data_IF_217918891407
#
_entry.id   IF_217918891407
#
_cell.length_a   1.000
_cell.length_b   1.000
_cell.length_c   1.000
_cell.angle_alpha   90.00
_cell.angle_beta   90.00
_cell.angle_gamma   90.00
#
_symmetry.space_group_name_H-M   'P 1'
#
loop_
_entity.id
_entity.type
_entity.pdbx_description
1 polymer ?
#
# COMPACT_ATOMS: atom_id res chain seq x y z
N UNK A 1 -37.84 12.64 18.06
CA UNK A 1 -36.65 12.94 17.46
C UNK A 1 -35.94 14.47 16.69
N UNK A 2 -35.83 15.56 17.28
CA UNK A 2 -35.77 16.65 16.90
C UNK A 2 -35.28 16.63 15.45
N UNK A 3 -35.90 17.39 14.39
CA UNK A 3 -34.98 17.56 13.09
C UNK A 3 -33.54 18.13 12.71
N UNK A 4 -33.18 19.02 13.20
CA UNK A 4 -31.90 19.80 13.95
C UNK A 4 -31.19 18.68 14.54
N UNK A 5 -31.46 17.64 14.89
CA UNK A 5 -30.83 16.79 15.69
C UNK A 5 -30.34 15.62 14.84
N UNK A 6 -30.74 15.44 13.68
CA UNK A 6 -30.50 14.58 12.80
C UNK A 6 -29.81 15.09 11.68
N UNK A 7 -29.88 16.86 11.06
CA UNK A 7 -29.21 17.25 10.40
C UNK A 7 -27.95 17.57 10.49
N UNK A 8 -27.43 17.75 12.35
CA UNK A 8 -25.91 17.67 13.19
C UNK A 8 -25.01 16.40 12.69
N UNK A 9 -26.55 15.25 13.17
CA UNK A 9 -25.80 13.70 13.10
C UNK A 9 -25.39 13.27 11.87
N UNK A 10 -25.96 14.10 10.01
CA UNK A 10 -25.83 13.76 9.10
C UNK A 10 -24.04 14.58 8.93
N UNK A 11 -24.34 15.64 9.37
CA UNK A 11 -22.90 16.35 9.43
C UNK A 11 -22.16 15.98 10.08
N UNK A 12 -22.05 15.41 11.23
CA UNK A 12 -21.07 14.96 11.92
C UNK A 12 -20.94 13.69 10.90
N UNK A 13 -21.53 12.76 10.56
CA UNK A 13 -21.20 11.68 9.59
C UNK A 13 -20.04 11.90 8.25
N UNK A 14 -20.17 13.23 7.81
CA UNK A 14 -19.57 13.73 6.44
C UNK A 14 -18.26 14.16 6.86
N UNK A 15 -18.07 14.74 7.78
CA UNK A 15 -16.53 15.24 8.11
C UNK A 15 -15.71 14.18 8.23
N UNK A 16 -16.04 12.88 8.43
CA UNK A 16 -14.95 11.87 8.25
C UNK A 16 -14.71 11.52 6.86
N UNK A 17 -15.66 11.36 5.71
CA UNK A 17 -16.11 11.27 4.60
C UNK A 17 -15.04 11.97 3.91
N UNK A 18 -15.31 13.68 4.11
CA UNK A 18 -14.69 14.62 3.47
C UNK A 18 -13.06 14.33 3.76
N UNK A 19 -12.74 14.25 5.06
CA UNK A 19 -11.62 14.32 5.11
C UNK A 19 -10.43 12.85 4.82
N UNK A 20 -11.56 11.65 4.65
CA UNK A 20 -10.81 10.41 3.47
C UNK A 20 -10.63 11.38 2.56
N UNK A 21 -11.87 11.84 1.34
CA UNK A 21 -11.93 12.28 0.05
C UNK A 21 -10.55 13.46 0.20
N UNK A 22 -9.88 14.24 0.61
CA UNK A 22 -9.45 15.13 0.95
C UNK A 22 -7.79 14.56 1.15
N UNK A 23 -7.57 13.49 1.44
CA UNK A 23 -6.39 12.70 1.71
C UNK A 23 -6.32 11.87 0.34
N UNK A 24 -7.49 11.65 -0.16
CA UNK A 24 -7.02 10.97 -1.71
C UNK A 24 -6.95 11.70 -3.02
N UNK A 25 -7.50 12.90 -2.75
CA UNK A 25 -6.70 13.92 -3.86
C UNK A 25 -5.25 14.90 -3.71
N UNK A 26 -4.69 14.47 -2.26
CA UNK A 26 -3.99 15.08 -2.27
C UNK A 26 -2.29 14.03 -1.94
N UNK A 27 -2.62 13.00 -1.74
CA UNK A 27 -1.62 11.58 -2.11
C UNK A 27 -1.00 11.99 -3.94
N UNK A 28 -0.87 12.72 -4.22
CA UNK A 28 -0.13 12.80 -5.87
C UNK A 28 1.71 13.30 -5.88
N UNK A 29 1.81 13.39 -4.45
CA UNK A 29 3.52 13.90 -4.78
C UNK A 29 3.96 13.05 -3.58
N UNK A 30 3.80 11.50 -3.45
CA UNK A 30 5.40 11.12 -3.21
C UNK A 30 4.51 9.25 -3.00
N UNK A 31 5.59 8.54 -3.55
CA UNK A 31 5.47 7.05 -3.67
C UNK A 31 5.30 6.96 -2.37
N UNK A 32 4.17 6.24 -1.75
CA UNK A 32 4.06 5.51 -0.92
C UNK A 32 2.99 4.89 -0.92
N UNK A 33 3.11 3.61 -1.90
CA UNK A 33 1.69 2.69 -2.06
C UNK A 33 2.04 1.49 -1.44
N UNK A 34 2.12 1.11 -0.54
CA UNK A 34 1.85 0.23 0.11
C UNK A 34 0.46 -0.25 0.59
N UNK A 35 -0.51 -0.72 -0.42
CA UNK A 35 -1.35 -1.54 -0.75
C UNK A 35 -1.50 -2.83 -1.61
N UNK A 36 -1.10 -3.63 -0.36
CA UNK A 36 -0.79 -4.99 -0.36
C UNK A 36 -1.65 -6.01 -1.47
N UNK A 37 -2.64 -5.37 -1.80
CA UNK A 37 -4.13 -6.29 -2.11
C UNK A 37 -4.89 -6.37 -3.44
N UNK A 38 -4.33 -5.33 -4.54
CA UNK A 38 -4.61 -4.84 -5.79
C UNK A 38 -3.67 -4.71 -7.04
N UNK A 39 -2.23 -5.12 -6.32
CA UNK A 39 -1.28 -4.40 -7.94
C UNK A 39 -0.65 -5.81 -7.60
N UNK A 40 -0.71 -6.76 -8.67
CA UNK A 40 -1.00 -7.04 -10.29
C UNK A 40 -0.89 -9.08 -10.06
N UNK A 41 -2.19 -8.89 -11.13
CA UNK A 41 -1.70 -10.59 -11.20
C UNK A 41 -0.39 -11.12 -12.14
N UNK A 42 0.10 -10.22 -12.78
CA UNK A 42 1.47 -10.45 -13.60
C UNK A 42 3.19 -9.88 -12.72
N UNK A 43 3.89 -10.70 -13.33
CA UNK A 43 5.07 -11.23 -12.89
C UNK A 43 6.17 -9.81 -12.72
N UNK A 44 5.63 -8.58 -13.87
CA UNK A 44 6.26 -7.46 -14.03
C UNK A 44 5.32 -6.71 -12.76
N UNK A 45 4.25 -6.35 -12.43
CA UNK A 45 3.71 -5.65 -11.35
C UNK A 45 3.80 -5.87 -10.07
N UNK A 46 4.17 -7.39 -10.08
CA UNK A 46 4.87 -7.87 -8.47
C UNK A 46 6.20 -7.44 -8.32
N UNK A 47 6.99 -7.22 -9.43
CA UNK A 47 8.16 -7.03 -9.75
C UNK A 47 8.62 -5.45 -9.28
N UNK A 48 7.43 -4.78 -9.40
CA UNK A 48 7.95 -3.35 -9.66
C UNK A 48 7.02 -3.02 -8.40
N UNK A 49 5.89 -4.17 -7.33
CA UNK A 49 5.88 -3.56 -5.93
C UNK A 49 6.88 -3.64 -5.14
N UNK A 50 7.84 -4.10 -5.31
CA UNK A 50 9.79 -4.60 -4.70
C UNK A 50 9.90 -3.06 -4.43
N UNK A 51 10.54 -2.68 -3.31
CA UNK A 51 11.04 -1.13 -3.06
C UNK A 51 12.56 -1.54 -3.21
N UNK A 52 13.55 -1.05 -4.39
CA UNK A 52 15.21 -1.19 -4.41
C UNK A 52 15.71 -1.15 -2.59
N UNK A 53 16.67 -2.08 -2.14
CA UNK A 53 17.40 -2.14 -0.98
C UNK A 53 18.26 -1.16 -1.43
N UNK A 54 18.59 -0.61 -0.13
CA UNK A 54 19.64 0.41 0.44
C UNK A 54 20.13 0.31 1.74
N UNK A 55 21.02 0.05 1.92
CA UNK A 55 21.71 -0.09 3.02
C UNK A 55 21.83 1.14 3.98
N UNK A 56 21.39 1.11 4.56
CA UNK A 56 21.59 2.21 5.92
C UNK A 56 22.30 2.32 7.48
N UNK A 57 23.61 1.79 7.36
CA UNK A 57 24.00 2.05 8.84
C UNK A 57 23.45 2.74 9.86
N UNK A 58 22.30 4.16 9.58
CA UNK A 58 22.39 4.80 10.31
C UNK A 58 20.46 4.70 11.04
N UNK A 59 20.21 3.96 10.03
CA UNK A 59 18.56 3.58 9.92
C UNK A 59 18.36 1.65 9.96
N UNK A 60 19.93 1.24 10.80
CA UNK A 60 19.41 0.27 11.12
C UNK A 60 19.12 -0.84 9.81
N UNK A 61 18.63 -0.56 8.22
CA UNK A 61 18.13 -1.01 7.35
C UNK A 61 18.67 -1.92 6.59
N UNK A 62 18.71 -2.97 7.42
CA UNK A 62 19.51 -4.51 6.52
C UNK A 62 18.83 -5.06 5.56
N UNK A 63 19.48 -5.63 4.95
CA UNK A 63 18.93 -6.98 4.12
C UNK A 63 17.94 -7.78 4.32
N UNK A 64 17.98 -8.51 5.66
CA UNK A 64 17.16 -9.44 6.52
C UNK A 64 15.97 -8.37 6.91
N UNK A 65 16.06 -7.34 7.22
CA UNK A 65 14.80 -6.09 7.49
C UNK A 65 14.05 -5.72 5.87
N UNK A 66 14.59 -6.07 5.26
CA UNK A 66 13.88 -5.56 3.46
C UNK A 66 13.48 -7.34 3.19
N UNK A 67 14.21 -7.87 3.03
CA UNK A 67 13.62 -9.22 3.08
C UNK A 67 12.61 -9.63 3.70
N UNK A 68 12.07 -9.61 4.81
CA UNK A 68 11.45 -10.24 5.54
C UNK A 68 10.06 -9.02 4.96
N UNK A 69 10.32 -7.99 4.94
CA UNK A 69 8.83 -7.45 3.85
C UNK A 69 8.40 -7.77 2.96
N UNK A 70 9.17 -8.40 2.16
CA UNK A 70 8.53 -9.25 0.87
C UNK A 70 8.68 -10.87 0.85
N UNK A 71 9.20 -11.17 1.80
CA UNK A 71 9.33 -12.88 1.89
C UNK A 71 7.93 -13.30 1.41
N UNK A 72 6.95 -13.11 2.17
CA UNK A 72 5.64 -13.59 1.26
C UNK A 72 4.85 -13.47 0.13
N UNK A 73 5.90 -12.23 -0.64
CA UNK A 73 5.37 -12.26 -1.89
C UNK A 73 6.65 -12.99 -2.66
N UNK A 74 7.66 -13.24 -2.51
CA UNK A 74 8.75 -14.40 -2.69
C UNK A 74 8.07 -15.72 -2.76
N UNK A 75 6.92 -16.21 -1.22
CA UNK A 75 6.85 -17.50 -0.96
C UNK A 75 5.68 -18.10 -1.71
N UNK A 76 4.86 -16.88 -1.76
CA UNK A 76 3.38 -17.06 -2.17
C UNK A 76 3.00 -16.46 -3.83
N UNK A 77 3.61 -15.25 -4.31
CA UNK A 77 3.05 -14.67 -5.26
C UNK A 77 3.99 -15.21 -6.41
N UNK A 78 5.55 -15.19 -6.27
CA UNK A 78 6.34 -15.73 -7.14
C UNK A 78 6.12 -17.21 -7.23
N UNK A 79 5.88 -18.06 -6.24
CA UNK A 79 5.71 -19.50 -6.36
C UNK A 79 5.09 -20.10 -7.39
N UNK A 80 3.27 -19.63 -7.46
CA UNK A 80 2.36 -19.72 -8.77
C UNK A 80 3.13 -19.35 -10.21
N UNK A 81 4.74 -18.59 -10.22
CA UNK A 81 4.69 -17.93 -11.66
C UNK A 81 5.56 -19.26 -12.30
N UNK A 82 5.07 -19.11 -13.78
CA UNK A 82 6.15 -20.32 -14.53
C UNK A 82 7.66 -18.96 -14.78
N UNK A 83 8.71 -20.27 -14.51
CA UNK A 83 10.12 -19.59 -14.93
C UNK A 83 10.44 -19.08 -15.87
N UNK A 84 9.64 -19.04 -17.10
CA UNK A 84 10.16 -18.23 -18.08
C UNK A 84 10.27 -16.75 -17.79
N UNK A 85 9.64 -16.71 -16.56
CA UNK A 85 10.40 -14.53 -16.22
C UNK A 85 11.85 -15.02 -16.27
N UNK A 86 12.46 -16.04 -15.62
CA UNK A 86 13.81 -15.85 -14.74
C UNK A 86 14.88 -15.79 -16.28
N UNK A 87 15.32 -15.05 -16.34
CA UNK A 87 16.68 -14.90 -17.74
C UNK A 87 17.89 -15.48 -17.00
#
# INVERSE_FOLDING_TARGET
MDPSKLELLLEQQMKPIQMLADTKLTSNTQPSSSNPATIASSVDGIANSISEFHYDPESNVTFDMWFRRYEDLFKFDFANQNDAWKV
#
